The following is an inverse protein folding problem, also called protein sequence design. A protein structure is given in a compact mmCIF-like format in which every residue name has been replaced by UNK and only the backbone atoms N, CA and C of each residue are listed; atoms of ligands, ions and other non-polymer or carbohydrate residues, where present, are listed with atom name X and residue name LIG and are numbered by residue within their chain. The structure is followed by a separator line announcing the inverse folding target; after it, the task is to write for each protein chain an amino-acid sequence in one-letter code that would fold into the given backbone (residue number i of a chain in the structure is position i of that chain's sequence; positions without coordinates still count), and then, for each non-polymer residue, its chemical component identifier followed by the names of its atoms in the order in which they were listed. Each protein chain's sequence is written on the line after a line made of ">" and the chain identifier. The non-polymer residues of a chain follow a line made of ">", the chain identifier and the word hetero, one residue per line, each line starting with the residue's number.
data_IF_652415483065
#
_entry.id   IF_652415483065
#
_cell.length_a   1.000
_cell.length_b   1.000
_cell.length_c   1.000
_cell.angle_alpha   90.00
_cell.angle_beta   90.00
_cell.angle_gamma   90.00
#
_symmetry.space_group_name_H-M   'P 1'
#
loop_
_entity.id
_entity.type
_entity.pdbx_description
1 polymer ?
#
# COMPACT_ATOMS: atom_id res chain seq x y z
N UNK A 1 13.62 10.22 10.57
CA UNK A 1 12.78 9.87 12.42
C UNK A 1 12.05 8.06 12.20
N UNK A 2 11.00 7.92 11.12
CA UNK A 2 10.90 6.32 10.76
C UNK A 2 11.40 5.46 10.52
N UNK A 3 11.92 5.96 9.49
CA UNK A 3 13.29 5.10 8.98
C UNK A 3 14.82 4.98 9.97
N UNK A 4 15.07 5.95 10.26
CA UNK A 4 15.94 5.78 11.57
C UNK A 4 15.53 4.76 12.26
N UNK A 5 14.32 4.93 12.69
CA UNK A 5 13.62 3.82 13.95
C UNK A 5 13.41 2.76 13.41
N UNK A 6 13.01 2.18 11.98
CA UNK A 6 13.48 1.06 11.71
C UNK A 6 15.07 0.49 11.40
N UNK A 7 16.17 1.17 11.11
CA UNK A 7 17.47 0.78 11.10
C UNK A 7 18.53 -0.09 12.37
N UNK A 8 17.48 -0.22 13.56
CA UNK A 8 17.67 -1.06 14.75
C UNK A 8 16.69 -2.24 15.14
N UNK A 9 15.56 -2.16 14.29
CA UNK A 9 14.61 -3.43 13.91
C UNK A 9 14.93 -4.62 12.80
N UNK A 10 14.63 -5.49 13.56
CA UNK A 10 14.67 -7.04 12.69
C UNK A 10 13.50 -7.04 12.24
N UNK A 11 13.01 -6.92 10.95
CA UNK A 11 11.87 -7.32 10.24
C UNK A 11 12.10 -7.55 8.94
N UNK A 12 11.69 -9.10 8.45
CA UNK A 12 11.95 -10.17 8.06
C UNK A 12 10.34 -10.29 7.49
N UNK A 13 10.12 -9.77 6.01
CA UNK A 13 9.13 -10.50 5.31
C UNK A 13 9.57 -10.78 3.82
N UNK A 14 8.63 -11.91 3.53
CA UNK A 14 8.82 -13.16 2.00
C UNK A 14 7.16 -12.16 1.62
N UNK A 15 7.54 -11.52 0.38
CA UNK A 15 6.40 -11.35 -0.84
C UNK A 15 6.24 -12.66 -1.43
N UNK A 16 5.05 -12.55 -1.77
CA UNK A 16 4.39 -13.93 -2.76
C UNK A 16 5.18 -13.85 -3.77
N UNK A 17 5.29 -12.57 -4.41
CA UNK A 17 6.10 -12.61 -5.62
C UNK A 17 7.71 -13.07 -5.44
N UNK A 18 8.64 -12.61 -4.17
CA UNK A 18 9.43 -13.65 -3.83
C UNK A 18 9.35 -14.87 -4.06
N UNK A 19 8.32 -15.01 -3.26
CA UNK A 19 8.00 -17.29 -3.07
C UNK A 19 7.96 -17.53 -4.34
N UNK A 20 7.42 -17.04 -5.55
CA UNK A 20 6.75 -16.78 -6.69
C UNK A 20 8.14 -17.33 -8.14
N UNK A 21 9.35 -16.40 -7.22
CA UNK A 21 10.44 -16.12 -8.14
C UNK A 21 11.74 -17.69 -7.96
N UNK A 22 11.12 -18.02 -6.66
CA UNK A 22 12.03 -19.08 -5.96
C UNK A 22 11.47 -20.47 -6.38
N UNK A 23 10.26 -20.14 -6.88
CA UNK A 23 9.60 -21.50 -6.90
C UNK A 23 9.31 -21.72 -8.53
N UNK A 24 9.65 -20.82 -9.40
CA UNK A 24 10.19 -20.95 -10.44
C UNK A 24 11.61 -21.29 -10.83
N UNK A 25 12.37 -20.75 -10.40
CA UNK A 25 13.93 -21.21 -9.91
C UNK A 25 13.86 -22.84 -9.96
N UNK A 26 13.01 -23.19 -8.96
CA UNK A 26 13.41 -24.70 -8.76
C UNK A 26 12.86 -25.31 -9.90
N UNK A 27 11.08 -24.85 -10.01
CA UNK A 27 11.04 -25.69 -11.69
C UNK A 27 11.76 -25.53 -12.45
N UNK A 28 12.54 -24.38 -13.00
CA UNK A 28 13.50 -24.58 -14.09
C UNK A 28 14.39 -25.46 -13.77
N UNK A 29 15.29 -25.83 -12.42
CA UNK A 29 15.92 -26.34 -12.04
C UNK A 29 15.39 -28.02 -12.78
N UNK A 30 14.27 -28.20 -12.40
CA UNK A 30 13.78 -29.39 -12.37
C UNK A 30 13.50 -30.33 -13.36
N UNK A 31 13.12 -28.95 -14.53
CA UNK A 31 13.23 -29.42 -16.03
C UNK A 31 14.52 -28.77 -17.00
N UNK A 32 15.65 -28.31 -15.78
CA UNK A 32 17.10 -28.19 -16.86
C UNK A 32 16.98 -26.83 -17.83
N UNK A 33 15.90 -26.13 -17.33
CA UNK A 33 15.62 -24.91 -18.12
C UNK A 33 16.55 -23.75 -17.49
N UNK A 34 17.15 -23.99 -16.18
CA UNK A 34 18.16 -23.22 -15.37
C UNK A 34 19.11 -22.07 -15.60
N UNK A 35 19.92 -23.36 -16.78
CA UNK A 35 21.12 -22.52 -17.54
C UNK A 35 20.61 -21.51 -18.20
N UNK A 36 19.57 -22.00 -19.04
CA UNK A 36 18.91 -20.34 -19.71
C UNK A 36 18.26 -19.24 -19.17
N UNK A 37 17.90 -19.47 -18.39
CA UNK A 37 16.96 -18.35 -17.44
C UNK A 37 17.67 -17.71 -16.28
N UNK A 38 18.69 -18.64 -15.62
CA UNK A 38 19.60 -17.86 -14.70
C UNK A 38 19.83 -16.24 -14.62
N UNK A 39 19.83 -15.86 -15.84
CA UNK A 39 20.75 -14.33 -15.58
C UNK A 39 19.02 -13.48 -15.21
N UNK A 40 18.45 -14.23 -15.89
CA UNK A 40 16.95 -13.37 -16.13
C UNK A 40 16.44 -13.45 -14.38
N UNK A 41 16.61 -14.50 -14.03
CA UNK A 41 16.05 -14.79 -12.51
C UNK A 41 16.78 -14.44 -11.59
N UNK A 42 17.71 -14.49 -11.83
CA UNK A 42 18.87 -13.12 -10.59
C UNK A 42 18.67 -11.61 -11.06
N UNK A 43 18.03 -11.58 -12.27
CA UNK A 43 18.08 -10.12 -12.03
C UNK A 43 16.34 -9.37 -11.73
N UNK A 44 15.54 -10.21 -12.06
CA UNK A 44 13.49 -10.16 -11.53
C UNK A 44 14.59 -10.16 -9.94
N UNK A 45 14.88 -11.28 -9.30
CA UNK A 45 15.74 -10.95 -7.66
C UNK A 45 16.18 -9.62 -6.98
N UNK A 46 17.13 -9.56 -7.86
CA UNK A 46 17.84 -7.97 -7.67
C UNK A 46 16.57 -7.28 -7.67
N UNK A 47 16.00 -6.97 -8.31
CA UNK A 47 15.00 -6.10 -8.73
C UNK A 47 13.82 -6.05 -7.87
N UNK A 48 13.40 -7.43 -7.36
CA UNK A 48 12.08 -7.51 -6.37
C UNK A 48 12.89 -6.80 -4.55
N UNK A 49 14.35 -6.93 -4.50
CA UNK A 49 15.11 -6.80 -4.02
C UNK A 49 15.24 -5.12 -3.56
N UNK A 50 15.32 -4.56 -4.60
CA UNK A 50 15.61 -3.22 -4.68
C UNK A 50 14.04 -2.26 -4.79
N UNK A 51 13.35 -2.96 -5.24
CA UNK A 51 11.66 -2.62 -4.99
C UNK A 51 11.35 -2.35 -3.60
N UNK A 52 11.83 -3.58 -2.31
CA UNK A 52 11.44 -3.59 -1.13
C UNK A 52 12.30 -2.90 -0.35
N UNK A 53 13.17 -2.78 -0.47
CA UNK A 53 14.10 -1.25 0.18
C UNK A 53 13.02 -0.07 -0.52
N UNK A 54 12.57 0.03 -1.76
CA UNK A 54 12.10 1.52 -1.67
C UNK A 54 10.23 1.26 -1.20
N UNK A 55 10.13 0.17 -0.52
CA UNK A 55 8.24 0.02 -0.31
C UNK A 55 8.14 1.09 0.92
N UNK A 56 8.82 1.47 1.69
CA UNK A 56 8.40 2.46 3.13
C UNK A 56 8.54 3.81 2.07
N UNK A 57 8.93 4.06 1.62
CA UNK A 57 9.01 5.51 0.58
C UNK A 57 7.78 5.04 -0.41
N UNK A 58 7.49 4.49 -0.88
CA UNK A 58 6.47 4.09 -1.73
C UNK A 58 4.62 3.82 -1.08
N UNK A 59 5.37 3.46 -0.05
CA UNK A 59 3.47 3.13 0.84
C UNK A 59 3.75 4.09 1.99
N UNK A 60 4.41 5.15 1.92
CA UNK A 60 4.82 6.60 3.31
C UNK A 60 3.28 6.59 3.25
N UNK A 61 2.51 7.21 2.46
CA UNK A 61 0.92 7.89 3.23
C UNK A 61 0.10 6.69 3.66
N UNK A 62 0.14 6.06 3.34
CA UNK A 62 -0.18 4.51 3.54
C UNK A 62 -0.14 4.15 5.06
N UNK A 63 1.44 4.16 5.51
CA UNK A 63 2.08 3.45 6.53
C UNK A 63 1.91 4.77 7.75
N UNK A 64 1.69 6.00 7.36
CA UNK A 64 1.63 7.01 8.14
C UNK A 64 0.33 7.14 8.66
N UNK A 65 -0.62 7.10 7.79
CA UNK A 65 -2.26 6.58 8.37
C UNK A 65 -2.31 5.83 9.08
N UNK A 66 -1.64 4.74 8.87
CA UNK A 66 -1.72 3.34 9.96
C UNK A 66 -1.14 3.42 11.27
N UNK A 67 0.05 4.55 11.56
CA UNK A 67 0.83 4.94 12.24
C UNK A 67 0.04 6.06 13.06
N UNK A 68 -0.77 7.17 12.40
CA UNK A 68 -1.55 8.13 13.44
C UNK A 68 -2.54 7.36 13.67
N UNK A 69 -3.36 6.36 13.11
CA UNK A 69 -4.99 5.72 13.66
C UNK A 69 -3.77 5.27 15.11
N UNK A 70 -3.00 4.27 14.95
CA UNK A 70 -2.00 3.35 16.16
C UNK A 70 -1.79 4.48 17.32
N UNK A 71 -1.53 5.29 16.86
CA UNK A 71 -1.54 6.53 17.85
C UNK A 71 -2.59 6.89 18.51
N UNK A 72 -3.51 7.75 17.91
CA UNK A 72 -4.26 7.91 18.15
C UNK A 72 -5.31 6.89 18.88
N UNK A 73 -5.35 5.78 18.24
CA UNK A 73 -6.43 4.86 19.52
C UNK A 73 -5.66 4.40 20.63
N UNK A 74 -4.56 4.84 20.62
CA UNK A 74 -3.91 4.40 22.42
C UNK A 74 -3.86 5.66 23.29
N UNK A 75 -4.12 6.94 23.00
CA UNK A 75 -4.47 8.07 23.62
C UNK A 75 -5.67 8.35 24.11
N UNK A 76 -6.46 8.13 22.77
CA UNK A 76 -7.84 8.73 22.67
C UNK A 76 -9.32 7.54 22.51
N UNK A 77 -8.36 6.07 22.01
CA UNK A 77 -9.69 4.92 22.80
C UNK A 77 -10.33 5.10 20.76
N UNK A 78 -11.44 4.82 21.09
CA UNK A 78 -12.33 4.57 20.40
C UNK A 78 -12.86 6.37 19.21
N UNK A 79 -12.75 7.29 19.99
CA UNK A 79 -13.00 8.68 19.80
C UNK A 79 -12.09 8.65 19.01
N UNK A 80 -10.64 8.84 19.42
CA UNK A 80 -9.95 9.51 18.27
C UNK A 80 -9.40 8.53 17.13
N UNK A 81 -9.80 7.04 17.05
CA UNK A 81 -10.07 6.10 16.13
C UNK A 81 -11.11 6.60 14.82
N UNK A 82 -12.28 6.95 15.31
CA UNK A 82 -13.27 7.54 14.34
C UNK A 82 -12.96 8.70 14.05
N UNK A 83 -12.40 9.56 14.22
CA UNK A 83 -11.96 11.06 14.34
C UNK A 83 -10.85 10.75 13.00
N UNK A 84 -10.14 10.40 13.25
CA UNK A 84 -8.77 9.98 12.29
C UNK A 84 -9.48 9.11 11.38
N UNK A 85 -10.46 8.27 11.52
CA UNK A 85 -10.80 7.01 9.87
C UNK A 85 -11.91 8.31 9.17
N UNK A 86 -12.29 9.70 9.64
CA UNK A 86 -13.29 10.32 8.99
C UNK A 86 -12.13 11.30 8.16
N UNK A 87 -11.58 11.28 8.46
CA UNK A 87 -10.24 12.58 8.44
C UNK A 87 -10.11 11.71 6.81
N UNK A 88 -10.26 10.61 6.67
CA UNK A 88 -9.40 10.10 5.19
C UNK A 88 -10.12 8.92 4.74
N UNK A 89 -11.17 9.21 4.79
CA UNK A 89 -12.49 8.76 4.51
C UNK A 89 -12.92 9.61 2.88
N UNK A 90 -12.70 8.76 2.10
CA UNK A 90 -12.82 9.59 0.57
C UNK A 90 -13.94 9.78 0.23
N UNK A 91 -14.71 8.99 0.82
CA UNK A 91 -16.64 9.17 0.37
C UNK A 91 -17.20 10.09 1.19
N UNK A 92 -16.63 10.28 2.65
CA UNK A 92 -17.30 11.80 3.50
C UNK A 92 -16.93 13.07 2.38
N UNK A 93 -15.36 13.01 2.42
CA UNK A 93 -14.63 14.12 1.03
C UNK A 93 -15.70 14.78 0.14
N UNK A 94 -16.16 13.26 -0.46
CA UNK A 94 -16.67 13.68 -1.91
C UNK A 94 -18.24 14.04 -1.43
N UNK A 95 -18.68 12.93 -0.12
CA UNK A 95 -20.44 13.98 -0.35
C UNK A 95 -19.69 15.57 0.58
N UNK A 96 -19.01 15.59 1.02
CA UNK A 96 -19.29 16.73 1.23
C UNK A 96 -19.20 17.92 0.28
N UNK A 97 -18.14 17.77 -0.79
CA UNK A 97 -18.16 18.48 -1.80
C UNK A 97 -19.40 18.41 -2.95
N UNK A 98 -20.09 17.28 -2.89
CA UNK A 98 -21.35 17.10 -3.41
C UNK A 98 -22.45 17.95 -2.96
N UNK A 99 -22.43 17.97 -1.46
CA UNK A 99 -23.31 19.00 -0.77
C UNK A 99 -23.04 20.58 -0.95
N UNK A 100 -21.84 21.04 -0.70
CA UNK A 100 -21.07 22.35 -1.26
C UNK A 100 -21.50 22.92 -2.57
N UNK A 101 -21.70 21.95 -3.40
CA UNK A 101 -22.14 22.38 -5.11
C UNK A 101 -22.98 21.75 -4.90
N UNK A 102 -24.05 22.71 -5.11
CA UNK A 102 -25.28 23.02 -5.57
C UNK A 102 -26.22 22.61 -7.23
N UNK A 103 -25.17 23.10 -7.65
CA UNK A 103 -25.45 22.68 -9.39
C UNK A 103 -24.96 21.37 -9.64
N UNK A 104 -23.79 20.80 -9.29
CA UNK A 104 -23.59 19.09 -8.87
C UNK A 104 -24.76 18.14 -8.11
N UNK A 105 -25.31 18.95 -7.12
CA UNK A 105 -26.21 18.29 -6.29
C UNK A 105 -27.48 17.77 -6.78
N UNK A 106 -27.90 18.83 -7.21
CA UNK A 106 -29.40 19.22 -8.75
C UNK A 106 -28.72 17.96 -9.65
N UNK A 107 -27.75 18.01 -10.24
CA UNK A 107 -27.78 17.52 -11.59
C UNK A 107 -27.61 16.03 -10.88
N UNK A 108 -27.13 15.49 -10.09
CA UNK A 108 -27.06 14.02 -9.15
C UNK A 108 -28.61 13.53 -8.97
N UNK A 109 -29.54 14.59 -8.61
CA UNK A 109 -31.12 14.59 -8.75
C UNK A 109 -32.24 14.30 -9.89
N UNK A 110 -31.27 15.19 -10.78
CA UNK A 110 -32.11 15.06 -11.81
C UNK A 110 -31.71 13.62 -12.57
N UNK A 111 -30.76 13.17 -12.20
CA UNK A 111 -30.49 12.17 -13.19
C UNK A 111 -29.57 12.37 -14.74
N UNK A 112 -28.69 13.74 -14.26
CA UNK A 112 -28.44 14.16 -15.52
C UNK A 112 -26.63 13.31 -15.37
N UNK A 113 -26.10 12.84 -16.49
CA UNK A 113 -25.02 11.71 -16.66
C UNK A 113 -23.74 13.36 -16.19
N UNK A 114 -23.51 12.51 -14.84
CA UNK A 114 -22.14 12.85 -14.37
C UNK A 114 -21.27 12.66 -14.83
N UNK A 115 -19.95 13.02 -15.39
CA UNK A 115 -18.71 12.58 -15.99
C UNK A 115 -17.67 12.44 -15.03
#
# INVERSE_FOLDING_TARGET
>A
QFKQYLNDKEYEYETKTEKAIKNLEKDAEGEKYLSELQEQLEVLSSKMEESKNNDIERFKSEISELLEMEIVTRYFYQKGKIETTIKHDEEIAKAIDVLDNMELYDAILRGDSIQ
#
